data_IF_954497732909
#
_entry.id   IF_954497732909
#
_cell.length_a   1.000
_cell.length_b   1.000
_cell.length_c   1.000
_cell.angle_alpha   90.00
_cell.angle_beta   90.00
_cell.angle_gamma   90.00
#
_symmetry.space_group_name_H-M   'P 1'
#
loop_
_entity.id
_entity.type
_entity.pdbx_description
1 polymer ?
#
# COMPACT_ATOMS: atom_id res chain seq x y z
N UNK A 1 15.18 15.89 -15.39
CA UNK A 1 16.03 17.24 -14.51
C UNK A 1 17.21 17.40 -14.60
N UNK A 2 17.12 18.57 -14.32
CA UNK A 2 18.43 19.21 -14.93
C UNK A 2 19.81 18.90 -13.86
N UNK A 3 20.71 18.83 -15.17
CA UNK A 3 22.41 18.62 -14.75
C UNK A 3 22.85 19.06 -13.27
N UNK A 4 22.18 20.20 -12.95
CA UNK A 4 22.20 20.90 -12.05
C UNK A 4 21.29 20.74 -11.02
N UNK A 5 20.50 19.92 -10.75
CA UNK A 5 19.68 19.23 -9.67
C UNK A 5 20.34 18.30 -9.22
N UNK A 6 21.03 17.08 -10.45
CA UNK A 6 21.51 16.29 -10.27
C UNK A 6 22.92 16.14 -9.47
N UNK A 7 23.82 17.31 -9.87
CA UNK A 7 24.99 17.83 -9.24
C UNK A 7 24.59 17.72 -8.25
N UNK A 8 23.78 18.83 -7.27
CA UNK A 8 23.33 19.06 -5.92
C UNK A 8 22.57 17.68 -5.46
N UNK A 9 22.54 16.71 -6.32
CA UNK A 9 21.89 15.52 -5.45
C UNK A 9 23.38 14.85 -5.12
N UNK A 10 24.02 14.37 -5.99
CA UNK A 10 25.16 13.53 -5.36
C UNK A 10 26.40 14.71 -4.55
N UNK A 11 26.06 15.98 -4.15
CA UNK A 11 26.17 16.09 -3.49
C UNK A 11 26.42 16.13 -2.02
N UNK A 12 27.34 15.64 -1.75
CA UNK A 12 27.44 15.35 0.18
C UNK A 12 27.16 16.18 1.23
N UNK A 13 27.26 17.83 0.74
CA UNK A 13 27.33 18.93 1.93
C UNK A 13 25.77 19.02 1.83
N UNK A 14 25.00 18.87 3.27
CA UNK A 14 23.50 19.54 3.40
C UNK A 14 22.85 18.59 3.43
N UNK A 15 23.49 16.95 3.60
CA UNK A 15 22.86 15.87 3.67
C UNK A 15 22.49 15.68 5.62
N UNK A 16 21.34 15.44 6.21
CA UNK A 16 21.20 15.14 7.67
C UNK A 16 20.72 14.33 7.76
N UNK A 17 21.50 13.59 9.12
CA UNK A 17 20.89 12.14 9.43
C UNK A 17 19.54 12.55 10.55
N UNK A 18 18.27 11.73 10.47
CA UNK A 18 17.29 11.63 11.05
C UNK A 18 17.66 11.02 12.73
N UNK A 19 17.74 11.66 13.86
CA UNK A 19 17.62 11.22 15.43
C UNK A 19 16.39 10.28 15.53
N UNK A 20 16.85 8.91 15.86
CA UNK A 20 15.79 8.07 16.06
C UNK A 20 14.45 8.25 16.96
N UNK A 21 14.48 9.60 17.72
CA UNK A 21 13.20 9.65 18.74
C UNK A 21 12.16 10.24 18.20
N UNK A 22 12.47 10.84 17.11
CA UNK A 22 11.21 11.29 16.27
C UNK A 22 9.97 10.38 15.16
N UNK A 23 10.29 8.95 15.20
CA UNK A 23 10.39 8.74 13.77
C UNK A 23 9.77 7.03 14.30
N UNK A 24 8.18 6.85 13.37
CA UNK A 24 7.57 5.86 14.20
C UNK A 24 8.30 4.30 13.53
N UNK A 25 8.99 4.19 12.44
CA UNK A 25 9.58 3.16 11.86
C UNK A 25 10.73 3.37 11.65
N UNK A 26 11.71 3.15 12.27
CA UNK A 26 13.29 4.04 12.44
C UNK A 26 13.96 2.54 12.02
N UNK A 27 14.26 1.52 12.29
CA UNK A 27 15.72 0.42 11.61
C UNK A 27 14.94 -0.52 10.54
N UNK A 28 13.84 -1.07 10.70
CA UNK A 28 13.15 -1.67 9.95
C UNK A 28 13.00 -1.30 8.50
N UNK A 29 12.54 -0.45 8.21
CA UNK A 29 12.26 0.07 7.31
C UNK A 29 13.68 0.42 5.97
N UNK A 30 14.44 1.49 6.58
CA UNK A 30 15.61 2.11 6.35
C UNK A 30 17.16 1.51 6.48
N UNK A 31 17.34 0.63 7.30
CA UNK A 31 18.65 -0.17 7.37
C UNK A 31 19.44 0.64 8.92
N UNK A 32 20.68 0.66 8.48
CA UNK A 32 21.67 1.66 9.26
C UNK A 32 21.83 2.84 9.05
N UNK A 33 21.77 2.84 7.94
CA UNK A 33 21.84 4.68 7.31
C UNK A 33 20.84 4.99 6.21
N UNK A 34 20.64 6.17 6.97
CA UNK A 34 19.12 6.89 6.35
C UNK A 34 19.68 8.54 6.74
N UNK A 35 20.02 9.11 5.45
CA UNK A 35 19.79 10.37 5.19
C UNK A 35 19.07 11.04 4.23
N UNK A 36 18.67 12.55 4.41
CA UNK A 36 17.88 13.60 3.71
C UNK A 36 18.96 14.73 3.47
N UNK A 37 18.07 15.32 2.27
CA UNK A 37 18.48 16.63 1.58
C UNK A 37 17.25 17.27 1.42
N UNK A 38 17.09 18.63 1.33
CA UNK A 38 16.05 19.23 1.05
C UNK A 38 16.64 20.40 0.04
N UNK A 39 16.18 20.16 -1.15
CA UNK A 39 16.09 21.47 -2.33
C UNK A 39 15.04 21.57 -2.89
N UNK A 40 14.75 23.17 -2.54
CA UNK A 40 13.97 24.15 -2.86
C UNK A 40 13.84 24.58 -4.46
N UNK A 41 12.93 24.46 -4.70
CA UNK A 41 12.84 24.48 -6.89
C UNK A 41 11.41 25.07 -6.87
N UNK A 42 11.31 25.82 -7.85
CA UNK A 42 10.17 26.41 -8.30
C UNK A 42 9.94 25.27 -9.64
N UNK A 43 8.56 24.74 -9.90
CA UNK A 43 8.20 24.09 -10.95
C UNK A 43 7.69 24.68 -11.77
N UNK A 44 7.77 24.93 -12.63
CA UNK A 44 7.03 25.68 -13.44
C UNK A 44 6.06 24.35 -14.70
N UNK A 45 5.03 25.24 -14.65
CA UNK A 45 3.93 24.04 -15.42
C UNK A 45 3.22 25.11 -16.49
N UNK A 46 3.03 24.23 -17.73
CA UNK A 46 2.58 25.81 -18.98
C UNK A 46 1.02 24.33 -19.33
N UNK A 47 0.12 25.21 -19.46
CA UNK A 47 -1.04 24.55 -19.50
C UNK A 47 -1.10 24.79 -21.05
N UNK A 48 -1.88 24.02 -21.86
CA UNK A 48 -2.08 23.83 -23.18
C UNK A 48 -2.68 25.18 -23.72
N UNK A 49 -3.53 26.07 -23.09
CA UNK A 49 -3.35 27.89 -23.49
C UNK A 49 -2.30 28.52 -23.08
N UNK A 50 -0.79 28.00 -22.77
CA UNK A 50 0.55 28.57 -23.13
C UNK A 50 0.05 29.41 -21.42
N UNK A 51 -0.74 29.47 -20.42
CA UNK A 51 -0.40 30.02 -19.33
C UNK A 51 0.87 29.62 -18.65
N UNK A 52 1.39 30.08 -17.74
CA UNK A 52 2.55 29.47 -16.99
C UNK A 52 2.07 29.39 -15.98
N UNK A 53 2.04 28.40 -14.72
CA UNK A 53 2.13 28.27 -13.48
C UNK A 53 3.15 28.27 -12.45
N UNK A 54 4.09 28.84 -11.69
CA UNK A 54 4.82 28.54 -11.00
C UNK A 54 4.31 28.23 -9.38
N UNK A 55 4.75 26.90 -9.20
CA UNK A 55 4.77 26.08 -7.98
C UNK A 55 5.84 26.05 -7.22
N UNK A 56 5.91 26.87 -5.97
CA UNK A 56 7.14 26.59 -5.20
C UNK A 56 6.93 25.11 -4.41
N UNK A 57 8.09 24.60 -4.40
CA UNK A 57 7.78 23.40 -4.04
C UNK A 57 8.96 22.91 -3.33
N UNK A 58 9.11 22.09 -2.56
CA UNK A 58 10.35 21.26 -2.26
C UNK A 58 10.50 19.89 -2.84
N UNK A 59 12.31 19.55 -2.69
CA UNK A 59 12.18 17.87 -3.35
C UNK A 59 13.29 17.39 -2.20
N UNK A 60 12.64 16.32 -1.46
CA UNK A 60 13.17 15.68 -0.72
C UNK A 60 13.91 14.62 -1.02
N UNK A 61 15.28 14.40 -0.82
CA UNK A 61 15.95 13.42 -1.23
C UNK A 61 16.23 12.52 -0.40
N UNK A 62 16.11 11.33 0.05
CA UNK A 62 16.40 10.70 0.38
C UNK A 62 17.69 9.47 0.23
N UNK A 63 18.65 8.99 1.27
CA UNK A 63 19.51 7.93 1.02
C UNK A 63 19.34 6.50 2.09
N UNK A 64 19.00 6.01 1.27
CA UNK A 64 18.84 4.41 2.59
C UNK A 64 19.91 3.20 1.89
N UNK A 65 20.40 2.90 3.00
CA UNK A 65 21.45 2.00 2.79
C UNK A 65 20.48 0.63 2.77
N UNK A 66 19.38 -0.11 3.80
CA UNK A 66 18.89 -1.42 2.62
C UNK A 66 18.45 -0.85 0.81
N UNK A 67 17.43 0.32 0.86
CA UNK A 67 17.39 1.03 -0.51
C UNK A 67 18.30 0.18 -1.32
N UNK A 68 19.74 0.66 -1.37
CA UNK A 68 20.79 1.09 -2.02
C UNK A 68 20.85 -0.49 -2.31
N UNK A 69 21.44 -1.71 -1.53
CA UNK A 69 21.17 -3.14 -1.35
C UNK A 69 20.38 -3.45 -2.66
N UNK A 70 18.78 -3.34 -1.94
CA UNK A 70 17.42 -3.87 -2.88
C UNK A 70 18.32 -2.96 -4.32
N UNK A 71 17.96 -2.24 -4.65
CA UNK A 71 18.04 -1.43 -5.63
C UNK A 71 19.48 -1.75 -6.98
N UNK A 72 20.38 -2.32 -5.96
CA UNK A 72 21.27 -2.50 -6.85
C UNK A 72 21.44 -4.69 -6.94
N UNK A 73 20.62 -5.37 -6.00
CA UNK A 73 20.35 -6.52 -6.31
C UNK A 73 19.28 -6.73 -7.90
N UNK A 74 18.12 -5.81 -7.80
CA UNK A 74 17.40 -5.42 -8.95
C UNK A 74 18.21 -5.10 -9.62
N UNK A 75 19.08 -4.08 -9.86
CA UNK A 75 19.85 -3.62 -11.36
C UNK A 75 20.45 -4.94 -11.33
N UNK A 76 21.42 -5.87 -10.30
CA UNK A 76 22.40 -6.82 -11.64
C UNK A 76 21.26 -8.14 -12.04
N UNK A 77 19.91 -8.39 -11.36
CA UNK A 77 18.44 -9.46 -11.88
C UNK A 77 18.60 -8.60 -13.63
N UNK A 78 18.25 -7.21 -13.47
CA UNK A 78 18.51 -6.93 -14.88
C UNK A 78 19.40 -7.13 -15.68
N UNK A 79 20.60 -6.55 -14.96
CA UNK A 79 21.85 -7.07 -16.32
C UNK A 79 22.31 -8.25 -16.36
N UNK A 80 21.76 -9.26 -15.56
CA UNK A 80 21.78 -11.01 -15.74
C UNK A 80 21.03 -10.77 -17.09
N UNK A 81 19.84 -10.42 -16.75
CA UNK A 81 18.61 -11.08 -18.07
C UNK A 81 18.97 -10.37 -19.56
N UNK A 82 19.45 -8.93 -19.05
CA UNK A 82 19.94 -8.18 -20.58
C UNK A 82 21.68 -9.51 -21.20
N UNK A 83 22.11 -9.60 -20.68
CA UNK A 83 23.37 -11.01 -21.00
C UNK A 83 23.10 -12.18 -21.85
N UNK A 84 21.48 -12.35 -20.83
CA UNK A 84 21.00 -13.48 -21.55
C UNK A 84 20.13 -13.10 -22.89
N UNK A 85 19.37 -12.08 -22.90
CA UNK A 85 19.01 -12.00 -24.44
C UNK A 85 19.77 -10.76 -25.48
N UNK A 86 21.37 -11.05 -24.86
CA UNK A 86 22.33 -10.91 -26.02
C UNK A 86 22.79 -12.58 -26.14
N UNK A 87 22.62 -13.14 -25.68
CA UNK A 87 22.97 -14.64 -26.28
C UNK A 87 21.65 -15.52 -27.05
N UNK A 88 20.46 -15.14 -27.08
CA UNK A 88 19.31 -14.93 -27.83
C UNK A 88 18.98 -14.50 -28.73
N UNK A 89 19.09 -13.80 -29.78
CA UNK A 89 18.94 -12.21 -30.27
C UNK A 89 17.28 -12.45 -31.10
N UNK A 90 17.18 -13.57 -30.94
CA UNK A 90 15.50 -13.60 -31.74
C UNK A 90 14.63 -13.27 -30.63
N UNK A 91 14.83 -13.09 -29.20
CA UNK A 91 14.17 -12.64 -28.05
C UNK A 91 14.25 -10.94 -27.87
N UNK A 92 14.65 -10.92 -28.33
CA UNK A 92 15.39 -8.69 -28.20
C UNK A 92 14.23 -7.92 -28.65
N UNK A 93 13.44 -8.67 -29.45
CA UNK A 93 11.78 -8.07 -30.13
C UNK A 93 10.69 -8.30 -29.29
N UNK A 94 10.80 -9.08 -28.60
CA UNK A 94 9.50 -9.59 -27.96
C UNK A 94 9.87 -9.23 -26.63
N UNK A 95 10.70 -8.99 -26.10
CA UNK A 95 11.46 -8.55 -24.51
C UNK A 95 10.96 -6.76 -24.60
N UNK A 96 10.60 -5.77 -25.29
CA UNK A 96 10.21 -4.61 -25.31
C UNK A 96 9.29 -4.45 -24.12
N UNK A 97 8.35 -5.16 -23.58
CA UNK A 97 7.17 -5.27 -22.63
C UNK A 97 8.07 -5.67 -21.21
N UNK A 98 8.88 -6.22 -20.79
CA UNK A 98 9.99 -7.04 -20.31
C UNK A 98 10.67 -6.25 -19.02
N UNK A 99 11.40 -4.38 -19.62
CA UNK A 99 12.61 -4.51 -18.67
C UNK A 99 14.02 -4.60 -19.14
N UNK A 100 13.97 -6.34 -19.73
CA UNK A 100 15.25 -6.42 -20.30
C UNK A 100 16.22 -5.53 -21.22
N UNK A 101 15.39 -4.63 -21.72
CA UNK A 101 16.47 -3.74 -22.86
C UNK A 101 16.78 -2.63 -22.16
N UNK A 102 16.27 -2.30 -20.95
CA UNK A 102 17.12 -1.13 -19.76
C UNK A 102 18.55 -0.98 -20.08
N UNK A 103 19.14 -2.15 -20.61
CA UNK A 103 20.67 -2.11 -20.57
C UNK A 103 21.37 -2.76 -21.57
N UNK A 104 20.47 -2.17 -23.11
CA UNK A 104 20.91 -3.01 -23.86
C UNK A 104 21.27 -1.79 -25.14
N UNK A 105 22.45 -1.20 -25.61
CA UNK A 105 22.32 -0.22 -26.96
C UNK A 105 22.37 -1.08 -28.05
N UNK A 106 21.68 -0.42 -29.28
CA UNK A 106 21.83 -0.95 -30.29
C UNK A 106 22.95 0.21 -30.90
N UNK A 107 23.89 -1.01 -31.89
CA UNK A 107 24.96 -0.78 -32.72
C UNK A 107 24.11 -0.16 -34.08
N UNK A 108 23.86 1.32 -34.48
CA UNK A 108 23.66 1.74 -35.46
C UNK A 108 23.73 0.86 -37.23
N UNK A 109 22.44 0.36 -37.45
CA UNK A 109 22.49 -0.21 -38.76
C UNK A 109 22.64 -1.64 -38.81
N UNK A 110 22.77 -2.34 -37.87
CA UNK A 110 22.60 -3.74 -37.31
C UNK A 110 21.92 -3.97 -36.59
N UNK A 111 21.45 -4.99 -36.52
CA UNK A 111 19.91 -5.88 -35.52
C UNK A 111 21.06 -6.27 -33.86
N UNK A 112 22.10 -6.06 -34.51
CA UNK A 112 23.34 -6.44 -33.47
C UNK A 112 23.08 -5.28 -31.99
N UNK A 113 22.65 -6.10 -30.77
CA UNK A 113 22.38 -5.01 -29.48
C UNK A 113 23.97 -5.33 -28.46
N UNK A 114 24.00 -4.76 -27.57
CA UNK A 114 25.33 -4.47 -27.10
C UNK A 114 25.01 -3.99 -25.29
N UNK A 115 25.62 -4.53 -24.96
CA UNK A 115 25.77 -4.08 -23.43
C UNK A 115 25.54 -2.32 -22.97
N UNK A 116 24.92 -1.70 -22.44
CA UNK A 116 25.03 -0.41 -22.04
C UNK A 116 25.81 0.09 -20.71
N UNK A 117 27.11 -0.06 -20.88
CA UNK A 117 28.02 0.24 -19.51
C UNK A 117 27.86 1.22 -19.20
N UNK A 118 27.25 2.34 -19.57
CA UNK A 118 27.12 3.70 -19.44
C UNK A 118 25.61 3.93 -18.76
N UNK A 119 24.58 3.46 -18.84
CA UNK A 119 23.54 2.94 -18.38
C UNK A 119 23.41 2.29 -17.23
N UNK A 120 24.20 1.33 -16.67
CA UNK A 120 24.63 0.50 -15.77
C UNK A 120 24.94 1.11 -14.75
N UNK A 121 26.31 2.30 -14.88
CA UNK A 121 27.17 2.87 -13.88
C UNK A 121 26.20 4.18 -14.11
N UNK A 122 25.39 4.53 -14.71
CA UNK A 122 25.01 5.71 -13.86
C UNK A 122 23.47 5.41 -13.11
N UNK A 123 22.63 4.02 -13.51
CA UNK A 123 21.56 3.43 -12.82
C UNK A 123 22.13 2.98 -11.03
N UNK A 124 23.55 2.96 -10.94
CA UNK A 124 24.78 2.37 -9.81
C UNK A 124 24.55 3.82 -8.97
N UNK A 125 24.57 4.51 -9.20
CA UNK A 125 24.74 6.15 -8.72
C UNK A 125 23.30 6.09 -8.02
N UNK A 126 22.39 6.11 -8.75
CA UNK A 126 21.25 6.38 -7.80
C UNK A 126 20.54 5.31 -6.99
N UNK A 127 21.65 4.38 -6.53
CA UNK A 127 21.32 3.20 -5.60
C UNK A 127 20.62 3.74 -4.18
N UNK A 128 19.83 3.61 -3.95
CA UNK A 128 19.75 4.29 -2.52
C UNK A 128 19.09 5.27 -2.67
N UNK A 129 19.20 6.13 -3.40
CA UNK A 129 18.59 7.54 -3.41
C UNK A 129 17.11 7.28 -4.08
N UNK A 130 15.99 8.30 -3.45
CA UNK A 130 14.70 8.64 -3.24
C UNK A 130 14.33 9.57 -3.39
N UNK A 131 13.77 10.37 -3.93
CA UNK A 131 13.19 11.63 -3.97
C UNK A 131 11.54 11.73 -3.98
N UNK A 132 11.27 12.78 -3.19
CA UNK A 132 9.69 13.21 -2.46
C UNK A 132 9.63 14.57 -3.07
N UNK A 133 8.45 14.90 -4.15
CA UNK A 133 8.58 16.26 -4.47
C UNK A 133 6.73 16.59 -3.70
N UNK A 134 6.94 18.35 -2.72
CA UNK A 134 5.88 18.49 -2.26
C UNK A 134 6.08 19.39 -2.33
N UNK A 135 4.62 20.39 -2.87
CA UNK A 135 4.28 21.76 -2.41
C UNK A 135 3.96 22.22 -1.31
N UNK A 136 4.00 21.22 -0.27
CA UNK A 136 3.63 21.81 1.31
C UNK A 136 4.61 21.65 1.87
N UNK A 137 5.09 23.71 2.16
CA UNK A 137 5.98 24.14 2.69
C UNK A 137 5.94 24.30 4.27
N UNK A 138 4.55 23.55 4.42
CA UNK A 138 4.50 23.69 6.02
C UNK A 138 5.06 22.82 6.58
N UNK A 139 5.00 21.61 6.23
CA UNK A 139 5.44 20.23 7.20
C UNK A 139 6.91 20.19 6.64
N UNK A 140 7.14 19.64 8.45
CA UNK A 140 8.66 19.25 8.43
C UNK A 140 8.54 17.64 7.45
N UNK A 141 10.36 17.67 7.22
CA UNK A 141 10.54 16.58 6.52
C UNK A 141 10.06 15.12 6.75
N UNK A 142 10.39 14.99 8.47
CA UNK A 142 9.49 13.86 9.01
C UNK A 142 7.92 13.52 8.60
N UNK A 143 7.28 14.89 8.36
CA UNK A 143 6.06 14.49 8.26
C UNK A 143 5.28 13.88 6.94
N UNK A 144 6.32 14.76 5.88
CA UNK A 144 6.09 14.77 4.65
C UNK A 144 7.08 13.10 4.75
N UNK A 145 7.74 11.94 5.08
CA UNK A 145 8.43 10.94 5.03
C UNK A 145 7.49 10.07 5.82
N UNK A 146 6.68 10.33 6.71
CA UNK A 146 5.67 9.59 7.36
C UNK A 146 4.22 9.74 6.48
N UNK A 147 3.77 10.53 5.91
CA UNK A 147 2.91 10.53 4.65
C UNK A 147 2.89 9.90 3.99
N UNK A 148 3.85 9.66 3.15
CA UNK A 148 4.67 9.15 2.38
C UNK A 148 4.74 7.83 2.77
N UNK A 149 5.18 7.24 3.97
CA UNK A 149 4.75 5.66 4.30
C UNK A 149 3.67 5.16 4.10
N UNK A 150 2.72 5.94 4.45
CA UNK A 150 1.56 6.16 4.91
C UNK A 150 0.55 5.53 3.85
N UNK A 151 1.11 5.70 2.05
CA UNK A 151 0.63 5.30 0.63
C UNK A 151 0.66 4.12 1.15
N UNK A 152 1.31 2.78 1.46
CA UNK A 152 0.79 1.74 1.52
C UNK A 152 -0.08 1.52 2.38
N UNK A 153 -0.99 1.95 3.26
CA UNK A 153 -2.26 1.91 3.92
C UNK A 153 -3.30 2.05 2.44
N UNK A 154 -3.33 3.21 1.42
CA UNK A 154 -3.85 3.10 0.55
C UNK A 154 -3.99 1.60 -0.61
N UNK A 155 -2.97 1.14 -0.64
CA UNK A 155 -2.75 -0.20 -1.59
C UNK A 155 -3.38 -1.47 -0.68
N UNK A 156 -3.25 -1.52 0.57
CA UNK A 156 -4.17 -2.44 1.86
C UNK A 156 -5.64 -2.11 1.77
N UNK A 157 -6.53 -1.26 1.73
CA UNK A 157 -7.32 -0.87 1.38
C UNK A 157 -7.98 -1.47 0.53
N UNK A 158 -7.01 -0.99 -1.13
CA UNK A 158 -7.78 -1.82 -2.25
C UNK A 158 -7.67 -3.32 -2.20
N UNK A 159 -6.49 -4.07 -1.34
CA UNK A 159 -6.75 -5.20 -1.02
C UNK A 159 -7.41 -5.76 -0.47
N UNK A 160 -7.95 -5.42 0.77
CA UNK A 160 -9.25 -5.33 1.71
C UNK A 160 -10.46 -5.40 0.85
N UNK A 161 -10.24 -4.47 -0.06
CA UNK A 161 -11.92 -4.21 -0.88
C UNK A 161 -12.06 -5.41 -2.17
N UNK A 162 -10.71 -5.56 -1.97
CA UNK A 162 -11.14 -6.85 -3.34
C UNK A 162 -11.64 -8.06 -2.68
N UNK A 163 -10.02 -8.31 -1.86
CA UNK A 163 -10.86 -10.07 -1.32
C UNK A 163 -11.82 -10.13 0.09
N UNK A 164 -11.59 -9.17 0.87
CA UNK A 164 -12.72 -9.50 1.91
C UNK A 164 -13.90 -8.95 1.99
N UNK A 165 -14.45 -7.90 0.79
CA UNK A 165 -15.31 -7.22 0.22
C UNK A 165 -15.86 -7.31 -0.95
N UNK A 166 -15.51 -8.27 -1.88
CA UNK A 166 -15.24 -8.22 -3.41
C UNK A 166 -16.20 -7.66 -3.46
N UNK A 167 -15.32 -6.48 -4.12
CA UNK A 167 -15.67 -5.43 -4.67
C UNK A 167 -15.38 -5.89 -6.22
N UNK A 168 -14.67 -7.43 -5.95
CA UNK A 168 -14.28 -8.17 -7.50
C UNK A 168 -14.19 -9.52 -6.83
N UNK A 169 -15.21 -10.23 -8.34
CA UNK A 169 -15.44 -10.39 -9.06
C UNK A 169 -17.29 -9.35 -9.53
N UNK A 170 -17.41 -8.56 -10.41
CA UNK A 170 -18.62 -7.78 -10.42
C UNK A 170 -19.29 -9.01 -11.40
N UNK A 171 -20.53 -9.46 -10.38
CA UNK A 171 -21.40 -9.97 -11.58
C UNK A 171 -23.04 -9.15 -11.83
N UNK A 172 -22.46 -8.23 -11.76
CA UNK A 172 -23.78 -7.05 -12.31
C UNK A 172 -23.49 -6.69 -13.87
N UNK A 173 -23.96 -6.16 -14.78
CA UNK A 173 -24.39 -5.80 -16.03
C UNK A 173 -24.66 -4.72 -16.60
N UNK A 174 -25.66 -4.09 -15.60
CA UNK A 174 -26.00 -2.70 -15.70
C UNK A 174 -25.26 -1.73 -14.91
N UNK A 175 -24.78 -0.31 -16.00
CA UNK A 175 -24.33 0.75 -14.89
C UNK A 175 -24.47 1.21 -13.31
N UNK A 176 -26.32 0.67 -13.41
CA UNK A 176 -26.88 1.33 -12.11
C UNK A 176 -26.78 -0.15 -11.20
N UNK A 177 -26.75 -0.93 -11.10
CA UNK A 177 -26.42 -2.46 -10.48
C UNK A 177 -24.93 -2.07 -10.06
N UNK A 178 -24.05 -1.84 -11.19
CA UNK A 178 -22.87 -1.83 -10.83
C UNK A 178 -22.47 -0.84 -9.64
N UNK A 179 -22.47 0.65 -10.31
CA UNK A 179 -22.36 1.82 -9.04
C UNK A 179 -23.24 1.55 -7.70
N UNK A 180 -24.38 0.46 -7.34
CA UNK A 180 -24.51 0.23 -6.31
C UNK A 180 -23.99 -0.86 -5.18
N UNK A 181 -23.23 -1.93 -6.12
CA UNK A 181 -22.45 -2.73 -5.38
C UNK A 181 -21.24 -1.91 -5.08
N UNK A 182 -20.75 -1.19 -5.49
CA UNK A 182 -19.56 -0.57 -5.12
C UNK A 182 -19.57 0.60 -4.24
N UNK A 183 -21.04 0.89 -3.75
CA UNK A 183 -21.95 2.35 -2.83
C UNK A 183 -21.35 0.98 -1.85
N UNK A 184 -22.31 -0.29 -1.55
CA UNK A 184 -22.53 -0.73 -0.73
C UNK A 184 -21.05 -1.88 -0.20
N UNK A 185 -19.90 -2.35 -0.91
CA UNK A 185 -18.67 -2.63 -0.26
C UNK A 185 -17.88 -1.45 -0.12
N UNK A 186 -18.47 -0.33 -0.38
CA UNK A 186 -17.90 1.07 0.23
C UNK A 186 -18.07 1.01 1.51
N UNK A 187 -19.23 1.00 2.17
CA UNK A 187 -19.68 1.50 3.13
C UNK A 187 -19.64 0.32 3.91
N UNK A 188 -19.27 -0.87 3.42
CA UNK A 188 -18.87 -2.08 4.30
C UNK A 188 -17.16 -1.65 4.67
N UNK A 189 -16.55 -1.16 3.70
CA UNK A 189 -15.33 -0.64 3.82
C UNK A 189 -15.06 0.17 5.30
N UNK A 190 -15.91 1.14 5.48
CA UNK A 190 -15.98 2.22 5.85
C UNK A 190 -16.28 1.88 7.60
N UNK A 191 -16.75 0.97 7.53
CA UNK A 191 -17.58 0.18 8.56
C UNK A 191 -16.29 -1.15 9.52
N UNK A 192 -15.86 -1.56 9.15
CA UNK A 192 -14.40 -2.74 9.11
C UNK A 192 -13.85 -1.68 9.34
N UNK A 193 -12.85 -0.70 8.71
CA UNK A 193 -11.81 0.59 9.05
C UNK A 193 -12.08 1.45 10.36
N UNK A 194 -13.82 1.51 10.92
CA UNK A 194 -13.95 2.20 12.11
C UNK A 194 -13.40 1.32 13.26
N UNK A 195 -13.96 -0.23 12.52
CA UNK A 195 -14.08 -1.48 13.79
C UNK A 195 -12.75 -1.23 14.27
N UNK A 196 -12.00 -1.33 13.34
CA UNK A 196 -10.76 -2.05 13.11
C UNK A 196 -9.87 -0.43 13.71
N UNK A 197 -9.84 0.35 13.97
CA UNK A 197 -9.84 2.33 14.81
C UNK A 197 -9.69 1.70 16.03
N UNK A 198 -11.41 1.36 16.70
CA UNK A 198 -12.06 1.33 17.79
C UNK A 198 -11.23 0.03 18.15
N UNK A 199 -10.76 -1.21 17.97
CA UNK A 199 -10.67 -2.47 18.60
C UNK A 199 -8.76 -1.85 18.21
N UNK A 200 -7.93 -0.81 17.94
CA UNK A 200 -6.57 -0.06 17.70
C UNK A 200 -6.60 0.31 19.15
N UNK A 201 -7.50 1.40 19.52
CA UNK A 201 -7.27 2.09 20.44
C UNK A 201 -7.66 1.75 21.88
N UNK A 202 -8.07 0.01 21.60
CA UNK A 202 -8.04 -0.54 23.00
C UNK A 202 -7.18 -1.18 22.73
N UNK A 203 -5.76 -1.39 22.22
CA UNK A 203 -4.30 -2.37 21.92
C UNK A 203 -4.49 -3.78 21.30
N UNK A 204 -5.78 -3.65 20.58
CA UNK A 204 -6.43 -4.96 20.12
C UNK A 204 -5.99 -4.73 18.84
N UNK A 205 -4.99 -5.33 18.16
CA UNK A 205 -4.80 -5.04 16.37
C UNK A 205 -5.28 -6.98 15.59
N UNK A 206 -6.12 -6.34 14.98
CA UNK A 206 -7.04 -7.39 14.34
C UNK A 206 -6.94 -7.18 12.55
N UNK A 207 -6.54 -8.11 12.04
CA UNK A 207 -6.64 -8.03 10.68
C UNK A 207 -8.13 -8.22 9.98
N UNK A 208 -8.08 -7.31 8.98
CA UNK A 208 -9.81 -7.59 8.36
C UNK A 208 -10.34 -9.03 8.14
N UNK A 209 -9.48 -9.67 7.50
CA UNK A 209 -10.19 -11.19 7.56
C UNK A 209 -10.34 -11.75 8.92
N UNK A 210 -9.46 -11.76 9.97
CA UNK A 210 -9.78 -12.16 10.93
C UNK A 210 -11.37 -11.85 12.05
N UNK A 211 -11.22 -9.83 11.76
CA UNK A 211 -12.21 -9.62 12.34
C UNK A 211 -13.81 -10.11 11.44
N UNK A 212 -13.50 -10.25 10.23
CA UNK A 212 -14.54 -11.00 9.49
C UNK A 212 -15.14 -12.94 10.31
N UNK A 213 -13.44 -13.50 10.01
CA UNK A 213 -13.60 -15.05 10.85
C UNK A 213 -14.46 -14.34 12.35
N UNK A 214 -13.96 -13.60 12.98
CA UNK A 214 -14.40 -13.72 14.65
C UNK A 214 -16.15 -13.45 14.54
N UNK A 215 -16.29 -12.59 13.73
CA UNK A 215 -17.99 -12.38 13.35
C UNK A 215 -18.54 -13.70 13.19
N UNK A 216 -17.80 -13.97 12.25
CA UNK A 216 -18.92 -15.46 11.55
C UNK A 216 -18.57 -16.84 12.54
N UNK A 217 -17.96 -16.34 13.42
CA UNK A 217 -17.62 -17.44 14.35
C UNK A 217 -19.58 -17.85 15.06
N UNK A 218 -19.99 -16.68 15.65
CA UNK A 218 -21.20 -16.19 15.99
C UNK A 218 -22.47 -16.96 15.72
N UNK A 219 -22.47 -18.07 15.95
CA UNK A 219 -23.18 -19.00 15.68
C UNK A 219 -24.15 -19.77 16.66
N UNK A 220 -25.45 -19.75 16.19
CA UNK A 220 -26.10 -20.25 17.42
C UNK A 220 -27.01 -22.06 16.74
N UNK A 221 -27.54 -22.81 17.44
CA UNK A 221 -27.65 -24.00 17.21
C UNK A 221 -28.95 -24.29 17.47
N UNK A 222 -30.11 -24.61 16.55
CA UNK A 222 -31.35 -24.66 16.67
C UNK A 222 -31.23 -26.48 17.85
N UNK A 223 -32.21 -26.10 18.47
CA UNK A 223 -32.74 -27.54 19.04
C UNK A 223 -34.21 -27.79 19.89
N UNK A 224 -35.15 -28.44 19.38
CA UNK A 224 -35.97 -28.44 19.96
C UNK A 224 -35.91 -29.51 21.27
N UNK A 225 -36.88 -29.02 22.35
CA UNK A 225 -37.47 -29.79 23.44
C UNK A 225 -38.88 -29.67 23.51
N UNK A 226 -39.15 -30.90 24.12
CA UNK A 226 -40.70 -30.82 23.90
C UNK A 226 -41.58 -30.11 23.01
N UNK A 227 -41.54 -30.09 21.56
CA UNK A 227 -42.09 -29.42 20.37
C UNK A 227 -41.72 -27.73 20.75
N UNK A 228 -40.86 -27.47 21.36
CA UNK A 228 -40.48 -25.74 21.37
C UNK A 228 -38.76 -25.66 21.45
N UNK A 229 -38.57 -24.86 20.26
CA UNK A 229 -37.80 -24.31 20.09
C UNK A 229 -36.78 -23.59 20.84
N UNK A 230 -35.46 -23.69 20.64
CA UNK A 230 -34.80 -23.22 21.16
C UNK A 230 -32.84 -22.90 20.53
N UNK A 231 -32.73 -21.85 20.23
CA UNK A 231 -31.41 -21.56 20.00
C UNK A 231 -30.29 -21.18 21.23
N UNK A 232 -29.29 -22.30 21.04
CA UNK A 232 -28.18 -22.48 21.76
C UNK A 232 -26.94 -21.62 21.14
N UNK A 233 -26.09 -20.52 21.88
CA UNK A 233 -24.98 -20.00 21.42
C UNK A 233 -24.00 -20.75 21.09
N UNK A 234 -23.17 -21.07 20.24
CA UNK A 234 -21.75 -21.98 20.26
C UNK A 234 -20.58 -21.10 21.31
N UNK A 235 -19.52 -21.27 21.27
CA UNK A 235 -18.71 -20.69 22.30
C UNK A 235 -18.08 -19.95 21.38
N UNK A 236 -18.30 -18.69 21.48
CA UNK A 236 -17.74 -17.28 20.90
C UNK A 236 -15.93 -17.51 20.88
N UNK A 237 -14.99 -17.02 20.10
CA UNK A 237 -14.24 -17.00 20.13
C UNK A 237 -13.55 -15.17 20.91
N UNK A 238 -12.69 -15.51 21.58
CA UNK A 238 -11.98 -13.97 22.33
C UNK A 238 -11.73 -12.74 21.65
N UNK A 239 -11.52 -12.82 20.10
CA UNK A 239 -11.89 -11.58 19.76
C UNK A 239 -13.16 -11.34 18.92
N UNK A 240 -14.42 -12.25 19.25
CA UNK A 240 -15.67 -11.87 18.81
C UNK A 240 -16.03 -11.14 20.57
N UNK A 241 -15.85 -11.58 21.27
CA UNK A 241 -16.07 -10.63 22.29
C UNK A 241 -15.57 -9.71 22.42
N UNK A 242 -14.08 -9.43 21.97
CA UNK A 242 -13.40 -8.19 22.11
C UNK A 242 -14.04 -7.34 20.95
N UNK A 243 -14.89 -7.73 20.21
CA UNK A 243 -15.33 -6.87 19.28
C UNK A 243 -16.82 -6.37 19.61
N UNK A 244 -17.56 -7.15 20.15
CA UNK A 244 -18.77 -6.64 20.92
C UNK A 244 -18.67 -5.91 22.29
N UNK A 245 -17.28 -5.94 23.04
CA UNK A 245 -16.92 -4.70 23.87
C UNK A 245 -16.75 -3.50 23.83
N UNK A 246 -15.92 -3.40 22.14
CA UNK A 246 -15.62 -2.11 21.60
C UNK A 246 -16.84 -1.56 20.78
N UNK A 247 -17.88 -2.33 20.58
CA UNK A 247 -19.22 -1.62 19.89
C UNK A 247 -20.07 -1.41 20.39
N UNK A 248 -19.74 -1.42 21.67
CA UNK A 248 -20.89 -1.83 23.23
C UNK A 248 -22.30 -2.47 22.50
N UNK A 249 -21.63 -3.82 22.26
CA UNK A 249 -23.33 -4.65 22.07
C UNK A 249 -23.42 -5.75 23.31
N UNK A 250 -24.31 -5.92 23.82
CA UNK A 250 -24.69 -6.79 24.72
C UNK A 250 -24.61 -8.09 24.11
N UNK A 251 -23.18 -9.18 24.75
CA UNK A 251 -23.68 -10.37 24.01
C UNK A 251 -25.12 -11.07 24.00
N UNK A 252 -25.32 -12.16 23.37
CA UNK A 252 -26.42 -12.88 23.45
C UNK A 252 -26.44 -14.32 24.93
N UNK A 253 -27.44 -14.15 25.42
CA UNK A 253 -27.21 -15.49 26.68
C UNK A 253 -27.12 -16.75 25.80
N UNK A 254 -26.02 -17.85 26.88
CA UNK A 254 -26.01 -19.14 25.81
C UNK A 254 -27.43 -19.77 25.68
N UNK A 255 -28.32 -19.31 26.29
CA UNK A 255 -29.56 -20.18 25.82
C UNK A 255 -30.83 -19.47 25.79
N UNK A 256 -31.78 -19.32 24.61
CA UNK A 256 -32.37 -18.24 24.24
C UNK A 256 -33.68 -18.77 23.53
N UNK A 257 -35.28 -18.30 23.52
CA UNK A 257 -35.92 -19.03 22.66
C UNK A 257 -36.12 -18.89 21.71
N UNK A 258 -36.36 -19.18 20.35
CA UNK A 258 -36.69 -18.92 18.88
C UNK A 258 -37.00 -17.75 18.75
N UNK A 259 -38.00 -17.53 19.18
CA UNK A 259 -38.76 -15.77 19.22
C UNK A 259 -37.76 -15.11 19.45
N UNK A 260 -37.11 -14.89 20.58
CA UNK A 260 -36.31 -14.19 21.46
C UNK A 260 -34.78 -14.04 20.51
N UNK A 261 -34.16 -15.28 19.63
CA UNK A 261 -33.50 -15.22 19.16
C UNK A 261 -33.50 -14.17 17.47
N UNK A 262 -34.71 -14.70 16.96
CA UNK A 262 -35.02 -14.24 15.89
C UNK A 262 -35.12 -12.84 15.64
N UNK A 263 -35.51 -12.13 17.37
CA UNK A 263 -35.50 -10.72 17.23
C UNK A 263 -34.30 -10.08 17.17
N UNK A 264 -33.30 -10.78 18.04
CA UNK A 264 -31.83 -10.98 18.01
C UNK A 264 -31.14 -10.58 16.55
N UNK A 265 -31.24 -11.56 15.83
CA UNK A 265 -30.80 -11.63 14.71
C UNK A 265 -31.57 -10.89 13.32
N UNK A 266 -32.65 -10.22 13.60
CA UNK A 266 -33.84 -9.78 12.94
C UNK A 266 -33.41 -8.63 12.69
N UNK A 267 -32.25 -7.56 13.66
CA UNK A 267 -32.78 -6.60 14.08
C UNK A 267 -33.96 -5.10 13.23
N UNK A 268 -35.04 -5.78 13.66
CA UNK A 268 -36.49 -5.05 13.28
C UNK A 268 -36.44 -4.24 11.52
N UNK A 269 -36.65 -5.28 11.20
CA UNK A 269 -37.56 -4.72 9.54
C UNK A 269 -38.10 -3.40 10.18
#
# INVERSE_FOLDING_TARGET
MSKEILDRVFDEEGYQVLEEKKWRFDREIFGEEFRFKVIERENIIKTGEGEIFKIPENLIITYSSKRAKRDKEERQRLVEKAKELLEKPGNVRAAEKRGGRKYLRRISESEKYVLDEEAIKRDEKFDGFYAIQTSKKEMSVTEVLNAYHDLWKIEQSFRVMKSCLEVRPIFHWTEKRIRGHFVVCYLAFLLERTLEYSLRSKGKELSSDRIKEAIGSMNFVEIEINGKKYLIKQKIEEEAEDILKVMKIKAPKNFITYEEGMELISMRK
#
